data_IF_842968082863
#
_entry.id   IF_842968082863
#
_cell.length_a   1.000
_cell.length_b   1.000
_cell.length_c   1.000
_cell.angle_alpha   90.00
_cell.angle_beta   90.00
_cell.angle_gamma   90.00
#
_symmetry.space_group_name_H-M   'P 1'
#
loop_
_entity.id
_entity.type
_entity.pdbx_description
1 polymer ?
#
# COMPACT_ATOMS: atom_id res chain seq x y z
N UNK A 1 0.02 21.51 -6.50
CA UNK A 1 0.36 20.75 -5.24
C UNK A 1 2.00 20.23 -5.15
N UNK A 2 2.42 21.32 -3.93
CA UNK A 2 3.97 20.89 -3.56
C UNK A 2 3.37 19.36 -3.10
N UNK A 3 4.76 18.65 -3.20
CA UNK A 3 5.12 17.65 -2.95
C UNK A 3 3.63 16.32 -2.45
N UNK A 4 3.40 15.48 -3.23
CA UNK A 4 2.14 14.98 -3.02
C UNK A 4 3.14 13.08 -2.65
N UNK A 5 2.79 12.72 -1.35
CA UNK A 5 3.46 11.97 -0.51
C UNK A 5 2.34 10.94 -0.15
N UNK A 6 2.99 10.17 0.34
CA UNK A 6 2.01 9.38 1.72
C UNK A 6 1.94 9.47 2.62
N UNK A 7 0.10 9.76 2.78
CA UNK A 7 -0.23 9.94 4.58
C UNK A 7 0.57 9.14 5.44
N UNK A 8 0.82 8.43 5.22
CA UNK A 8 0.89 6.90 6.34
C UNK A 8 2.81 7.26 6.74
N UNK A 9 3.19 7.02 7.93
CA UNK A 9 4.02 7.16 8.70
C UNK A 9 4.79 6.29 8.61
N UNK A 10 5.99 6.34 8.00
CA UNK A 10 7.22 4.80 7.82
C UNK A 10 8.44 5.58 8.00
N UNK A 11 9.61 4.49 8.38
CA UNK A 11 10.84 4.99 8.53
C UNK A 11 11.37 4.39 7.56
N UNK A 12 11.14 2.82 7.45
CA UNK A 12 11.78 1.80 6.60
C UNK A 12 10.69 1.01 5.28
N UNK A 13 10.98 0.33 4.30
CA UNK A 13 10.61 -0.20 3.67
C UNK A 13 9.14 -1.28 4.48
N UNK A 14 10.12 -1.76 5.47
CA UNK A 14 9.18 -2.50 6.09
C UNK A 14 8.54 -1.99 6.81
N UNK A 15 8.58 -0.96 7.47
CA UNK A 15 7.64 0.10 8.02
C UNK A 15 6.14 -0.32 7.41
N UNK A 16 6.95 0.95 6.24
CA UNK A 16 5.63 1.73 4.89
C UNK A 16 4.98 0.01 4.53
N UNK A 17 5.21 -1.31 4.33
CA UNK A 17 4.74 -2.49 4.05
C UNK A 17 3.99 -3.29 5.06
N UNK A 18 4.07 -2.82 6.49
CA UNK A 18 3.03 -3.11 7.42
C UNK A 18 1.83 -2.14 7.58
N UNK A 19 2.27 -0.37 7.02
CA UNK A 19 0.73 0.26 7.16
C UNK A 19 0.44 0.00 6.20
N UNK A 20 1.07 -0.20 5.06
CA UNK A 20 0.13 0.07 3.69
C UNK A 20 -0.91 -1.41 3.42
N UNK A 21 -0.05 -2.84 4.13
CA UNK A 21 -1.27 -3.80 4.62
C UNK A 21 -2.15 -3.29 5.79
N UNK A 22 -1.74 -2.46 7.01
CA UNK A 22 -3.14 -2.09 7.89
C UNK A 22 -3.85 -0.98 7.30
N UNK A 23 -4.21 -0.06 5.96
CA UNK A 23 -4.45 0.22 5.53
C UNK A 23 -5.85 0.21 5.13
N UNK A 24 -6.10 -1.12 4.16
CA UNK A 24 -6.78 -1.79 3.65
C UNK A 24 -8.04 -1.41 4.50
N UNK A 25 -9.34 -0.96 4.15
CA UNK A 25 -10.52 -0.39 4.19
C UNK A 25 -9.94 0.36 6.05
N UNK A 26 -9.14 0.85 5.83
CA UNK A 26 -8.94 1.68 7.20
C UNK A 26 -8.04 3.51 7.02
N UNK A 27 -8.60 4.33 7.83
CA UNK A 27 -7.72 5.75 7.37
C UNK A 27 -6.77 5.11 7.59
N UNK A 28 -5.88 6.22 7.10
CA UNK A 28 -4.44 6.31 7.46
C UNK A 28 -4.18 7.14 8.71
N UNK A 29 -4.74 8.23 9.01
CA UNK A 29 -4.66 8.50 10.44
C UNK A 29 -5.01 7.73 11.66
N UNK A 30 -5.21 6.02 11.48
CA UNK A 30 -5.84 5.24 12.09
C UNK A 30 -4.37 4.17 12.31
N UNK A 31 -4.23 4.06 11.21
CA UNK A 31 -2.71 3.21 10.92
C UNK A 31 -2.13 3.74 11.57
N UNK A 32 -1.46 5.39 11.31
CA UNK A 32 -0.15 6.01 12.04
C UNK A 32 -0.64 6.20 13.61
N UNK A 33 -2.05 5.94 14.12
CA UNK A 33 -2.13 5.77 15.63
C UNK A 33 -1.35 4.28 16.19
N UNK A 34 -1.47 3.03 15.37
CA UNK A 34 -1.23 1.48 15.84
C UNK A 34 0.09 1.50 15.53
N UNK A 35 0.35 1.60 14.29
CA UNK A 35 2.32 1.51 13.65
C UNK A 35 3.07 2.04 14.57
N UNK A 36 3.39 3.04 15.70
CA UNK A 36 4.13 3.29 15.91
C UNK A 36 4.43 2.28 17.24
N UNK A 37 4.12 1.95 18.15
CA UNK A 37 4.05 0.68 18.93
C UNK A 37 3.78 -0.84 18.74
N UNK A 38 3.39 -1.01 17.61
CA UNK A 38 3.64 -2.31 16.72
C UNK A 38 5.01 -2.60 16.09
N UNK A 39 5.74 -0.90 15.61
CA UNK A 39 6.89 -1.31 15.09
C UNK A 39 7.88 -1.09 16.19
N UNK A 40 7.58 -0.45 17.33
CA UNK A 40 8.72 -0.57 18.35
C UNK A 40 8.61 -1.70 19.05
N UNK A 41 8.24 -2.95 19.00
CA UNK A 41 7.62 -3.81 19.38
C UNK A 41 8.67 -5.11 18.54
N UNK A 42 8.03 -4.88 16.96
CA UNK A 42 8.50 -5.76 16.22
C UNK A 42 8.92 -4.88 14.66
N UNK A 43 10.26 -4.70 15.25
CA UNK A 43 11.53 -3.15 14.08
C UNK A 43 11.23 -3.95 13.32
N UNK A 44 11.86 -5.21 12.71
CA UNK A 44 11.57 -6.14 11.38
C UNK A 44 11.13 -7.07 11.08
N UNK A 45 11.34 -7.85 9.79
CA UNK A 45 10.96 -8.97 9.72
C UNK A 45 10.98 -10.47 10.85
N UNK A 46 12.33 -10.43 10.93
CA UNK A 46 12.34 -11.54 11.83
C UNK A 46 11.70 -11.51 13.00
N UNK A 47 11.63 -10.32 14.22
CA UNK A 47 11.05 -10.03 14.92
C UNK A 47 9.25 -10.72 14.99
N UNK A 48 8.72 -9.45 14.03
CA UNK A 48 7.62 -10.38 13.42
C UNK A 48 7.22 -11.90 13.48
N UNK A 49 7.83 -12.81 12.74
CA UNK A 49 8.29 -13.83 11.85
C UNK A 49 7.55 -14.67 13.45
N UNK A 50 7.85 -14.32 14.20
CA UNK A 50 8.50 -14.76 15.63
C UNK A 50 6.91 -14.77 16.25
N UNK A 51 6.18 -13.41 16.07
CA UNK A 51 5.02 -13.33 17.18
C UNK A 51 4.04 -14.21 16.59
N UNK A 52 3.04 -14.65 17.82
CA UNK A 52 1.98 -14.93 17.51
C UNK A 52 0.39 -14.28 16.99
N UNK A 53 0.01 -14.20 16.33
CA UNK A 53 -0.78 -12.97 15.56
C UNK A 53 -1.76 -12.58 16.81
N UNK A 54 -2.26 -13.15 17.73
CA UNK A 54 -2.70 -12.38 19.08
C UNK A 54 -2.43 -11.24 19.75
N UNK A 55 -1.00 -11.72 19.46
CA UNK A 55 -0.10 -10.50 20.54
C UNK A 55 -0.18 -9.06 18.82
N UNK A 56 0.20 -9.70 17.64
CA UNK A 56 0.09 -8.55 16.97
C UNK A 56 -1.27 -8.14 16.72
N UNK A 57 -2.11 -8.58 16.84
CA UNK A 57 -3.74 -8.37 17.14
C UNK A 57 -3.61 -7.32 18.31
N UNK A 58 -3.53 -7.37 19.65
CA UNK A 58 -3.53 -6.49 20.67
C UNK A 58 -2.99 -5.06 20.27
N UNK A 59 -2.15 -4.68 19.53
CA UNK A 59 -1.68 -3.22 18.81
C UNK A 59 -2.81 -3.15 17.70
N UNK A 60 -3.01 -3.44 17.17
CA UNK A 60 -4.15 -3.08 15.77
C UNK A 60 -5.84 -3.24 16.17
N UNK A 61 -5.85 -3.71 16.69
CA UNK A 61 -7.70 -4.24 17.68
C UNK A 61 -8.46 -2.93 16.69
N UNK A 62 -8.03 -1.64 16.50
CA UNK A 62 -8.82 -0.49 16.63
C UNK A 62 -8.87 -0.28 14.97
N UNK A 63 -8.13 -0.76 14.16
CA UNK A 63 -8.12 -1.04 12.72
C UNK A 63 -9.42 -2.29 12.17
N UNK A 64 -9.66 -1.67 11.02
CA UNK A 64 -10.81 -2.37 10.58
C UNK A 64 -10.06 -4.04 10.35
N UNK A 65 -10.97 -5.46 10.42
CA UNK A 65 -10.99 -6.86 9.97
C UNK A 65 -9.42 -7.01 10.68
N UNK A 66 -9.34 -6.99 11.98
CA UNK A 66 -8.02 -6.87 12.93
C UNK A 66 -7.47 -8.59 12.82
N UNK A 67 -8.23 -8.96 12.89
CA UNK A 67 -7.76 -11.01 12.77
C UNK A 67 -7.24 -11.15 12.04
N UNK A 68 -7.49 -10.63 10.80
CA UNK A 68 -7.25 -11.41 9.60
C UNK A 68 -5.84 -10.21 9.11
N UNK A 69 -5.88 -9.40 9.43
CA UNK A 69 -4.72 -8.32 9.15
C UNK A 69 -3.31 -8.81 10.28
N UNK A 70 -3.77 -9.65 11.20
CA UNK A 70 -2.82 -10.22 12.25
C UNK A 70 -2.35 -11.62 11.54
N UNK A 71 -2.63 -12.14 10.76
CA UNK A 71 -2.38 -13.09 10.46
C UNK A 71 -1.56 -12.82 8.99
N UNK A 72 -2.14 -11.88 8.30
CA UNK A 72 -1.76 -11.60 6.99
C UNK A 72 -0.07 -11.00 7.96
N UNK A 73 0.11 -9.75 8.63
CA UNK A 73 1.49 -9.19 9.17
C UNK A 73 2.40 -10.47 9.09
N UNK A 74 2.02 -11.48 10.38
CA UNK A 74 3.03 -12.63 10.51
C UNK A 74 3.01 -13.57 8.98
N UNK A 75 2.27 -13.64 8.43
CA UNK A 75 2.57 -14.81 7.28
C UNK A 75 3.44 -14.02 6.73
N UNK A 76 3.04 -12.66 6.60
CA UNK A 76 3.84 -11.63 5.11
C UNK A 76 5.65 -12.05 5.96
N UNK A 77 5.86 -11.22 7.59
CA UNK A 77 7.03 -11.38 7.95
C UNK A 77 7.94 -12.75 7.72
N UNK A 78 7.02 -14.06 8.03
CA UNK A 78 7.54 -15.54 7.92
C UNK A 78 7.82 -15.62 5.80
N UNK A 79 7.18 -15.49 5.30
CA UNK A 79 7.41 -15.27 4.42
C UNK A 79 8.79 -14.19 3.34
N UNK A 80 8.60 -12.97 4.09
CA UNK A 80 10.17 -12.00 4.28
C UNK A 80 11.08 -13.04 4.28
N UNK A 81 11.59 -13.69 5.40
CA UNK A 81 12.44 -14.34 5.90
C UNK A 81 12.91 -15.13 5.22
N UNK A 82 11.89 -15.88 5.23
CA UNK A 82 11.71 -17.38 4.08
C UNK A 82 12.63 -17.41 2.74
N UNK A 83 12.01 -16.39 1.62
CA UNK A 83 11.87 -16.50 0.93
C UNK A 83 13.13 -15.23 0.49
N UNK A 84 13.43 -14.29 1.00
CA UNK A 84 13.46 -13.07 1.05
C UNK A 84 14.75 -12.56 2.04
N UNK A 85 15.27 -13.23 2.97
CA UNK A 85 15.87 -13.14 3.73
C UNK A 85 16.24 -12.05 4.89
N UNK A 86 14.71 -11.55 4.95
CA UNK A 86 14.09 -11.00 5.75
C UNK A 86 13.56 -8.87 5.24
N UNK A 87 14.26 -9.02 3.63
CA UNK A 87 13.96 -7.87 3.23
C UNK A 87 12.95 -7.68 2.41
N UNK A 88 12.33 -6.60 2.21
CA UNK A 88 10.88 -6.43 1.30
C UNK A 88 11.51 -6.47 -0.18
N UNK A 89 10.95 -7.26 -1.27
CA UNK A 89 11.54 -7.81 -2.31
C UNK A 89 10.73 -5.93 -3.25
N UNK A 90 11.77 -6.28 -4.40
CA UNK A 90 11.42 -4.69 -5.00
C UNK A 90 10.27 -4.99 -6.65
N UNK A 91 10.12 -5.89 -6.76
CA UNK A 91 9.35 -6.36 -8.23
C UNK A 91 8.15 -6.46 -7.81
N UNK A 92 6.94 -6.41 -8.33
CA UNK A 92 5.32 -6.90 -8.57
C UNK A 92 5.13 -7.96 -8.46
N UNK A 93 5.64 -8.98 -9.08
CA UNK A 93 6.26 -10.27 -8.86
C UNK A 93 6.16 -11.02 -7.71
N UNK A 94 7.26 -10.72 -7.13
CA UNK A 94 7.31 -11.08 -5.46
C UNK A 94 6.69 -10.44 -4.56
N UNK A 95 6.69 -9.17 -4.46
CA UNK A 95 5.07 -8.61 -3.83
C UNK A 95 4.10 -9.31 -3.32
N UNK A 96 3.60 -9.53 -4.70
CA UNK A 96 2.09 -10.51 -4.42
C UNK A 96 2.11 -11.00 -3.81
N UNK A 97 3.27 -12.37 -3.89
CA UNK A 97 3.50 -13.36 -3.12
C UNK A 97 3.19 -13.33 -1.84
N UNK A 98 3.23 -12.56 -1.34
CA UNK A 98 3.21 -11.46 0.43
C UNK A 98 2.31 -12.27 1.00
N UNK A 99 1.54 -12.97 2.26
CA UNK A 99 0.21 -12.60 2.37
C UNK A 99 -0.27 -11.11 2.86
N UNK A 100 -1.48 -10.75 2.61
CA UNK A 100 -1.94 -9.15 2.34
C UNK A 100 -1.56 -8.34 1.43
N UNK A 101 -0.72 -8.54 0.15
CA UNK A 101 -0.40 -7.87 -0.16
C UNK A 101 -0.87 -8.33 -1.88
N UNK A 102 -1.87 -7.14 -2.21
CA UNK A 102 -2.47 -7.50 -3.31
C UNK A 102 -1.52 -6.64 -4.47
N UNK A 103 -2.45 -6.45 -5.99
CA UNK A 103 -1.51 -5.77 -7.04
C UNK A 103 -1.39 -4.19 -6.58
N UNK A 104 -2.30 -4.00 -5.56
CA UNK A 104 -2.65 -2.74 -5.72
C UNK A 104 -1.44 -2.02 -4.70
N UNK A 105 -1.31 -2.76 -3.61
CA UNK A 105 -0.24 -2.68 -2.38
C UNK A 105 1.12 -2.61 -3.18
N UNK A 106 1.23 -4.20 -3.81
CA UNK A 106 2.44 -3.95 -4.73
C UNK A 106 2.69 -2.47 -5.13
N UNK A 107 2.10 -1.89 -6.06
CA UNK A 107 2.15 -0.64 -6.56
C UNK A 107 2.38 0.38 -5.56
N UNK A 108 1.99 0.45 -4.56
CA UNK A 108 2.25 1.45 -3.90
C UNK A 108 3.75 1.36 -2.89
N UNK A 109 3.86 0.51 -2.74
CA UNK A 109 5.37 0.08 -2.34
C UNK A 109 6.69 0.16 -3.40
N UNK A 110 5.94 -0.43 -4.73
CA UNK A 110 7.09 0.03 -5.65
C UNK A 110 7.28 1.58 -5.54
N UNK A 111 6.00 2.34 -5.86
CA UNK A 111 6.24 3.38 -6.24
C UNK A 111 6.58 4.51 -4.95
N UNK A 112 6.15 4.50 -3.88
CA UNK A 112 6.60 4.85 -2.61
C UNK A 112 8.56 4.45 -2.35
N UNK A 113 9.03 3.33 -1.78
CA UNK A 113 10.21 3.40 -1.96
C UNK A 113 11.12 2.92 -2.72
N UNK A 114 10.75 2.93 -3.97
CA UNK A 114 11.68 2.75 -5.25
C UNK A 114 11.74 3.69 -6.23
N UNK A 115 10.55 4.92 -6.01
CA UNK A 115 10.80 5.50 -7.15
C UNK A 115 10.04 5.17 -8.63
N UNK A 116 9.58 3.75 -8.29
CA UNK A 116 9.06 3.10 -9.74
C UNK A 116 7.89 3.55 -10.00
N UNK A 117 7.72 3.61 -12.07
CA UNK A 117 6.45 3.98 -12.33
C UNK A 117 5.49 2.86 -12.21
N UNK A 118 4.84 2.79 -10.85
CA UNK A 118 3.48 2.00 -10.77
C UNK A 118 2.61 2.95 -9.98
N UNK A 119 1.51 2.58 -11.20
CA UNK A 119 0.18 2.86 -10.93
C UNK A 119 -0.88 2.54 -9.73
N UNK A 120 -0.65 2.64 -8.50
CA UNK A 120 -2.10 2.07 -7.44
C UNK A 120 -3.46 2.89 -7.86
N UNK A 121 -4.24 2.20 -8.78
CA UNK A 121 -5.37 2.19 -8.84
C UNK A 121 -6.51 1.93 -7.65
N UNK A 122 -6.70 2.83 -6.88
CA UNK A 122 -7.79 3.00 -5.70
C UNK A 122 -9.11 3.51 -6.47
N UNK A 123 -10.27 3.42 -5.11
CA UNK A 123 -11.42 4.24 -5.59
C UNK A 123 -11.20 5.78 -6.19
N UNK A 124 -10.66 6.36 -5.55
CA UNK A 124 -10.04 7.62 -6.01
C UNK A 124 -9.51 7.63 -7.40
N UNK A 125 -8.71 7.00 -7.63
CA UNK A 125 -7.80 7.20 -8.73
C UNK A 125 -8.52 6.84 -9.92
N UNK A 126 -9.25 5.52 -9.51
CA UNK A 126 -10.50 4.97 -10.93
C UNK A 126 -11.71 6.03 -10.81
N UNK A 127 -12.07 6.36 -9.94
CA UNK A 127 -13.58 8.07 -10.47
C UNK A 127 -12.98 8.65 -11.06
N UNK A 128 -11.83 9.52 -10.33
CA UNK A 128 -11.17 10.32 -10.71
C UNK A 128 -10.67 10.41 -12.39
N UNK A 129 -10.05 9.51 -12.67
CA UNK A 129 -9.13 9.26 -13.93
C UNK A 129 -10.35 9.05 -14.94
N UNK A 130 -11.34 8.37 -14.58
CA UNK A 130 -13.29 8.66 -15.44
C UNK A 130 -13.76 10.12 -15.57
N UNK A 131 -13.69 10.80 -14.68
CA UNK A 131 -14.66 11.80 -14.57
C UNK A 131 -13.75 13.24 -15.28
N UNK A 132 -12.54 13.00 -15.13
CA UNK A 132 -11.37 14.08 -15.99
C UNK A 132 -10.54 13.66 -17.46
N UNK A 133 -11.68 12.52 -17.81
CA UNK A 133 -11.31 11.54 -19.30
C UNK A 133 -9.64 11.24 -19.56
N UNK A 134 -9.26 10.99 -18.61
CA UNK A 134 -7.82 10.12 -18.86
C UNK A 134 -8.28 9.14 -19.19
N UNK A 135 -8.82 8.01 -18.88
CA UNK A 135 -9.23 7.00 -19.31
C UNK A 135 -10.29 6.84 -19.52
N UNK A 136 -10.67 5.73 -21.16
CA UNK A 136 -11.91 5.86 -21.93
C UNK A 136 -13.05 4.89 -20.43
N UNK A 137 -14.31 4.70 -21.19
CA UNK A 137 -15.34 4.39 -20.47
C UNK A 137 -15.23 3.30 -20.45
N UNK A 138 -14.82 2.30 -21.29
CA UNK A 138 -14.32 0.85 -21.55
C UNK A 138 -13.14 0.72 -20.24
N UNK A 139 -12.94 1.30 -19.65
CA UNK A 139 -12.40 0.33 -18.57
C UNK A 139 -12.93 0.42 -17.57
N UNK A 140 -13.28 -0.49 -17.32
CA UNK A 140 -13.95 -1.15 -16.39
C UNK A 140 -13.75 -1.39 -14.91
N UNK A 141 -12.49 -2.16 -14.82
CA UNK A 141 -12.00 -2.55 -13.37
C UNK A 141 -10.46 -1.69 -13.29
N UNK A 142 -9.73 -1.84 -12.07
CA UNK A 142 -8.67 -1.10 -11.36
C UNK A 142 -7.61 -1.43 -12.29
N UNK A 143 -7.32 -2.73 -13.12
CA UNK A 143 -6.05 -3.14 -13.95
C UNK A 143 -7.01 -2.79 -15.27
N UNK A 144 -7.62 -2.72 -15.58
CA UNK A 144 -8.07 -1.47 -17.27
C UNK A 144 -7.58 -0.42 -17.04
N UNK A 145 -7.71 0.22 -15.94
CA UNK A 145 -7.57 1.41 -15.55
C UNK A 145 -5.92 2.10 -15.36
N UNK A 146 -5.27 1.02 -14.53
CA UNK A 146 -3.93 1.11 -14.21
C UNK A 146 -2.89 1.47 -15.65
N UNK A 147 -3.86 0.30 -16.87
CA UNK A 147 -3.26 -0.46 -18.20
C UNK A 147 -2.98 1.02 -19.13
N UNK A 148 -4.43 1.96 -19.29
CA UNK A 148 -4.62 2.54 -19.45
C UNK A 148 -3.43 4.23 -19.13
N UNK A 149 -3.48 4.05 -18.34
CA UNK A 149 -2.57 5.23 -17.42
C UNK A 149 -1.47 4.85 -17.63
N UNK A 150 -0.74 4.01 -17.52
CA UNK A 150 0.22 3.47 -17.45
C UNK A 150 0.77 3.95 -18.92
N UNK A 151 0.04 3.67 -20.39
CA UNK A 151 0.19 3.47 -21.56
C UNK A 151 0.57 5.23 -21.68
N UNK A 152 -0.33 6.21 -21.00
CA UNK A 152 -0.63 7.67 -21.49
C UNK A 152 0.26 8.34 -21.15
N UNK A 153 1.00 8.07 -19.37
CA UNK A 153 1.10 8.88 -18.58
C UNK A 153 2.89 8.75 -18.88
N UNK A 154 3.46 10.21 -19.16
CA UNK A 154 5.05 9.87 -19.02
C UNK A 154 5.70 9.03 -17.49
N UNK A 155 6.62 8.01 -17.82
CA UNK A 155 7.10 7.47 -16.80
C UNK A 155 7.62 8.29 -15.90
N UNK A 156 8.05 8.82 -16.04
CA UNK A 156 8.94 10.15 -14.77
C UNK A 156 7.85 10.70 -13.98
N UNK A 157 6.64 10.85 -14.46
CA UNK A 157 5.66 11.81 -13.82
C UNK A 157 4.77 10.58 -12.89
N UNK A 158 4.62 9.18 -13.30
CA UNK A 158 3.73 8.30 -13.14
C UNK A 158 3.80 8.22 -11.25
N UNK A 159 4.86 7.97 -10.47
CA UNK A 159 4.70 7.81 -9.22
C UNK A 159 4.34 8.91 -8.36
N UNK A 160 4.24 10.43 -8.93
CA UNK A 160 3.91 11.71 -8.30
C UNK A 160 2.12 11.94 -9.09
N UNK A 161 2.13 11.34 -10.14
CA UNK A 161 0.62 11.28 -10.88
C UNK A 161 -0.63 10.54 -10.06
N UNK A 162 0.34 9.19 -9.17
CA UNK A 162 -0.70 8.63 -8.48
C UNK A 162 -1.18 9.43 -7.48
N UNK A 163 -0.27 10.29 -6.51
CA UNK A 163 -0.74 10.68 -5.48
C UNK A 163 -1.56 12.16 -5.68
N UNK A 164 -1.44 12.57 -6.56
CA UNK A 164 -2.08 13.48 -7.44
C UNK A 164 -3.37 13.39 -7.30
N UNK A 165 -3.71 12.38 -8.10
CA UNK A 165 -5.15 11.91 -8.37
C UNK A 165 -5.95 11.36 -7.14
N UNK A 166 -4.86 10.58 -6.38
CA UNK A 166 -5.55 10.23 -5.28
C UNK A 166 -5.71 11.64 -3.81
N UNK A 167 -4.79 12.24 -3.98
CA UNK A 167 -5.38 13.49 -3.45
C UNK A 167 -6.51 14.73 -3.94
N UNK A 168 -6.21 14.67 -5.20
CA UNK A 168 -7.33 15.33 -5.78
C UNK A 168 -8.41 14.60 -5.65
N UNK A 169 -8.89 12.85 -5.47
CA UNK A 169 -10.12 12.50 -5.23
C UNK A 169 -10.63 12.70 -3.49
N UNK A 170 -9.70 12.64 -3.01
CA UNK A 170 -9.82 12.63 -1.01
C UNK A 170 -10.69 14.20 -1.17
N UNK A 171 -10.10 15.32 -1.92
CA UNK A 171 -10.03 16.43 -1.26
C UNK A 171 -11.13 17.32 -2.14
N UNK A 172 -10.76 17.08 -3.29
CA UNK A 172 -11.26 18.15 -4.48
C UNK A 172 -12.40 17.55 -5.32
N UNK A 173 -12.52 16.11 -5.81
CA UNK A 173 -12.73 15.77 -6.39
C UNK A 173 -13.83 14.54 -5.67
N UNK A 174 -14.84 14.79 -5.05
CA UNK A 174 -15.61 14.08 -3.69
C UNK A 174 -16.33 12.66 -4.71
N UNK A 175 -16.88 11.92 -4.10
CA UNK A 175 -17.98 11.17 -4.26
C UNK A 175 -19.46 11.92 -4.63
#
# INVERSE_FOLDING_TARGET
MPVAETELNYSTPFDLLVAVILSAQCTDKRVNMVTPDLIARYPDAHEMAQAHPDEIYNYIKSVSYPNNKAKHLVGMAQKLCSDFGGEVPDTLEELVTLPGVGRKTANVILSVVWDRSAMAVDTHVFRVSHRIGLVPKRCTTPYSVEMELMKHLPQDIIPRAHHWLILHGRYVCKA
#
